data_IF_057340647280
#
_entry.id   IF_057340647280
#
_cell.length_a   1.000
_cell.length_b   1.000
_cell.length_c   1.000
_cell.angle_alpha   90.00
_cell.angle_beta   90.00
_cell.angle_gamma   90.00
#
_symmetry.space_group_name_H-M   'P 1'
#
loop_
_entity.id
_entity.type
_entity.pdbx_description
1 polymer ?
#
# COMPACT_ATOMS: atom_id res chain seq x y z
N UNK A 1 -7.36 2.26 1.54
CA UNK A 1 -7.49 1.47 1.67
C UNK A 1 -7.98 0.57 0.28
N UNK A 2 -9.48 0.87 0.06
CA UNK A 2 -10.52 0.35 -0.88
C UNK A 2 -9.61 1.30 -2.61
N UNK A 3 -9.82 2.51 -2.06
CA UNK A 3 -9.18 3.79 -2.62
C UNK A 3 -8.02 3.42 -3.26
N UNK A 4 -6.96 3.00 -2.25
CA UNK A 4 -5.42 3.30 -2.52
C UNK A 4 -5.61 1.63 -3.52
N UNK A 5 -5.81 0.37 -3.45
CA UNK A 5 -5.60 -0.44 -3.85
C UNK A 5 -6.90 -0.50 -5.74
N UNK A 6 -7.86 0.11 -5.36
CA UNK A 6 -8.80 -0.56 -6.66
C UNK A 6 -8.80 1.00 -7.50
N UNK A 7 -8.64 2.18 -6.94
CA UNK A 7 -8.76 3.41 -7.70
C UNK A 7 -7.45 4.09 -8.30
N UNK A 8 -6.19 4.33 -7.09
CA UNK A 8 -5.14 5.12 -7.67
C UNK A 8 -4.27 3.25 -8.30
N UNK A 9 -4.22 2.04 -7.72
CA UNK A 9 -3.04 1.64 -8.44
C UNK A 9 -4.02 0.25 -9.38
N UNK A 10 -4.89 0.55 -9.18
CA UNK A 10 -5.74 -0.33 -10.49
C UNK A 10 -6.04 -1.95 -9.93
N UNK A 11 -5.35 -2.76 -9.00
CA UNK A 11 -4.94 -3.79 -8.23
C UNK A 11 -3.74 -4.40 -8.68
N UNK A 12 -2.56 -3.14 -9.18
CA UNK A 12 -1.35 -3.50 -9.00
C UNK A 12 -0.39 -3.16 -8.10
N UNK A 13 0.05 -4.35 -7.46
CA UNK A 13 1.02 -4.32 -6.20
C UNK A 13 1.84 -5.47 -6.61
N UNK A 14 3.41 -4.96 -5.50
CA UNK A 14 4.46 -5.04 -5.48
C UNK A 14 4.93 -6.24 -4.53
N UNK A 15 4.62 -7.74 -4.10
CA UNK A 15 4.22 -8.08 -3.12
C UNK A 15 5.76 -8.26 -2.18
N UNK A 16 7.29 -8.42 -3.59
CA UNK A 16 8.45 -8.60 -3.00
C UNK A 16 8.44 -6.92 -2.50
N UNK A 17 8.46 -6.15 -2.53
CA UNK A 17 8.48 -4.10 -1.89
C UNK A 17 8.09 -4.38 -0.81
N UNK A 18 6.93 -4.99 -0.40
CA UNK A 18 6.23 -5.15 0.66
C UNK A 18 7.03 -5.24 1.52
N UNK A 19 8.16 -6.44 1.80
CA UNK A 19 8.98 -7.08 2.48
C UNK A 19 9.83 -6.10 2.66
N UNK A 20 10.53 -5.11 1.80
CA UNK A 20 11.72 -4.99 1.54
C UNK A 20 11.38 -3.51 2.24
N UNK A 21 12.60 -3.40 3.54
CA UNK A 21 12.38 -1.58 4.27
C UNK A 21 12.81 -0.78 3.54
N UNK A 22 13.56 -0.64 2.14
CA UNK A 22 14.39 -0.02 1.82
C UNK A 22 13.47 -0.02 -0.04
N UNK A 23 12.18 -0.73 -0.13
CA UNK A 23 11.61 -1.32 -0.79
C UNK A 23 10.67 -0.22 -1.42
N UNK A 24 9.76 0.18 -2.69
CA UNK A 24 9.12 1.40 -3.44
C UNK A 24 8.27 2.21 -2.43
N UNK A 25 7.57 1.16 -1.47
CA UNK A 25 6.73 1.65 -0.50
C UNK A 25 7.17 2.64 1.31
N UNK A 26 8.23 2.71 1.43
CA UNK A 26 8.67 3.71 2.02
C UNK A 26 8.72 4.69 2.08
N UNK A 27 7.80 5.41 0.95
CA UNK A 27 7.28 6.81 0.90
C UNK A 27 8.53 7.55 1.91
N UNK A 28 8.07 8.63 2.65
CA UNK A 28 8.68 9.58 3.40
C UNK A 28 9.09 8.64 4.50
N UNK A 29 10.58 7.98 5.28
CA UNK A 29 11.04 7.42 5.86
C UNK A 29 9.86 6.31 6.96
N UNK A 30 9.38 5.45 5.82
CA UNK A 30 8.28 4.45 6.10
C UNK A 30 6.68 5.28 6.22
N UNK A 31 6.20 6.72 5.98
CA UNK A 31 5.27 7.17 6.10
C UNK A 31 4.73 7.91 4.88
N UNK A 32 3.49 7.67 4.53
CA UNK A 32 2.79 8.09 3.44
C UNK A 32 1.77 8.89 4.56
N UNK A 33 1.82 10.56 4.27
CA UNK A 33 2.19 11.49 4.97
C UNK A 33 0.34 11.92 4.33
N UNK A 34 -0.21 11.05 2.97
CA UNK A 34 -1.34 11.72 2.64
C UNK A 34 -2.46 10.99 3.07
N UNK A 35 -2.12 9.67 3.59
CA UNK A 35 -2.70 8.47 4.40
C UNK A 35 -3.03 9.29 5.70
N UNK A 36 -2.36 9.91 6.36
CA UNK A 36 -1.92 10.56 7.92
C UNK A 36 -3.13 11.43 7.93
N UNK A 37 -3.05 12.43 6.82
CA UNK A 37 -3.82 13.76 6.46
C UNK A 37 -5.48 13.25 6.02
N UNK A 38 -5.36 12.13 5.42
CA UNK A 38 -6.80 11.65 5.21
C UNK A 38 -7.54 10.51 6.30
N UNK A 39 -6.60 10.25 6.83
CA UNK A 39 -6.75 9.90 8.78
C UNK A 39 -7.56 10.67 9.55
N UNK A 40 -6.78 11.82 9.61
CA UNK A 40 -6.60 13.08 11.06
C UNK A 40 -8.25 13.97 10.53
N UNK A 41 -8.51 14.02 8.73
CA UNK A 41 -9.75 14.59 8.10
C UNK A 41 -10.86 13.99 8.40
N UNK A 42 -10.95 12.69 8.08
CA UNK A 42 -12.14 11.76 8.60
C UNK A 42 -12.27 11.69 9.70
N UNK A 43 -11.40 11.78 10.78
CA UNK A 43 -11.60 11.20 12.23
C UNK A 43 -12.25 12.61 13.54
N UNK A 44 -11.54 13.50 13.22
CA UNK A 44 -11.48 14.76 13.40
C UNK A 44 -13.15 15.35 13.43
N UNK A 45 -13.88 15.69 12.77
CA UNK A 45 -15.64 15.87 13.04
C UNK A 45 -16.09 15.05 13.22
N UNK A 46 -15.60 13.34 13.62
CA UNK A 46 -16.47 12.26 14.79
C UNK A 46 -16.22 12.28 16.15
N UNK A 47 -15.16 12.77 16.75
CA UNK A 47 -14.44 12.90 18.27
C UNK A 47 -15.50 13.48 18.86
N UNK A 48 -16.51 14.62 18.79
CA UNK A 48 -17.19 15.09 19.19
C UNK A 48 -18.45 14.48 19.58
N UNK A 49 -18.73 13.53 18.74
CA UNK A 49 -19.88 12.69 18.80
C UNK A 49 -19.66 11.11 19.71
N UNK A 50 -18.55 10.84 19.26
CA UNK A 50 -17.93 9.98 20.42
C UNK A 50 -17.60 10.32 21.56
N UNK A 51 -16.92 11.36 22.00
CA UNK A 51 -17.39 11.93 23.34
C UNK A 51 -18.85 11.88 24.44
N UNK A 52 -19.45 12.10 23.51
CA UNK A 52 -21.26 12.21 23.92
C UNK A 52 -21.91 10.58 23.72
N UNK A 53 -21.27 10.19 23.16
CA UNK A 53 -21.43 8.54 23.25
C UNK A 53 -21.43 7.90 24.53
N UNK A 54 -19.88 8.37 24.84
CA UNK A 54 -19.54 7.94 26.16
C UNK A 54 -19.62 8.72 27.35
N UNK A 55 -19.75 10.34 27.36
CA UNK A 55 -20.41 11.21 28.17
C UNK A 55 -21.41 11.33 28.10
N UNK A 56 -22.91 11.30 28.11
CA UNK A 56 -24.19 12.53 28.03
C UNK A 56 -24.31 13.84 28.43
N UNK A 57 -23.42 14.03 29.20
CA UNK A 57 -23.12 14.74 30.29
C UNK A 57 -22.24 16.30 29.16
N UNK A 58 -21.95 16.03 28.09
CA UNK A 58 -20.84 16.90 27.42
C UNK A 58 -22.04 16.90 26.71
N UNK A 59 -22.64 18.23 26.27
CA UNK A 59 -23.75 18.95 25.07
C UNK A 59 -23.19 19.35 24.17
N UNK A 60 -22.91 18.25 22.93
CA UNK A 60 -22.24 18.03 21.41
C UNK A 60 -23.16 18.52 20.37
N UNK A 61 -24.40 18.96 20.99
CA UNK A 61 -25.37 19.58 19.57
C UNK A 61 -25.64 18.30 18.43
N UNK A 62 -25.47 19.17 17.27
CA UNK A 62 -25.87 18.01 15.81
C UNK A 62 -24.78 17.18 16.05
N UNK A 63 -23.57 16.99 16.82
CA UNK A 63 -22.59 16.00 16.18
C UNK A 63 -22.64 14.72 16.30
N UNK A 64 -23.91 14.91 17.45
CA UNK A 64 -24.28 12.82 17.43
C UNK A 64 -25.10 12.78 16.45
N UNK A 65 -25.12 13.26 15.37
CA UNK A 65 -25.80 12.92 14.11
C UNK A 65 -24.61 12.34 13.56
N UNK A 66 -23.65 13.06 13.13
CA UNK A 66 -22.31 12.57 12.08
C UNK A 66 -21.64 11.30 12.61
N UNK A 67 -22.18 11.15 14.29
CA UNK A 67 -21.88 9.61 15.07
C UNK A 67 -22.60 8.72 14.28
N UNK A 68 -23.60 8.97 13.98
CA UNK A 68 -24.40 7.77 13.82
C UNK A 68 -24.30 7.35 12.24
N UNK A 69 -23.50 8.12 11.09
CA UNK A 69 -22.89 8.02 10.13
C UNK A 69 -21.70 7.64 10.02
N UNK A 70 -20.70 7.71 11.07
CA UNK A 70 -19.45 7.87 10.78
C UNK A 70 -18.88 6.81 10.37
N UNK A 71 -19.26 5.46 10.27
CA UNK A 71 -18.71 4.55 9.51
C UNK A 71 -18.89 4.98 7.88
N UNK A 72 -20.32 5.54 7.36
CA UNK A 72 -20.28 5.56 6.27
C UNK A 72 -19.03 7.04 5.87
N UNK A 73 -19.48 7.98 6.60
CA UNK A 73 -18.75 9.42 6.83
C UNK A 73 -17.13 9.10 6.44
N UNK A 74 -16.45 8.30 7.52
CA UNK A 74 -15.22 7.88 7.30
C UNK A 74 -14.68 7.08 6.14
N UNK A 75 -15.54 6.41 5.67
CA UNK A 75 -15.35 5.40 4.49
C UNK A 75 -15.51 6.37 3.29
N UNK A 76 -15.99 7.39 2.61
CA UNK A 76 -17.02 8.27 2.28
C UNK A 76 -15.33 9.20 2.08
N UNK A 77 -15.47 9.80 3.33
CA UNK A 77 -14.50 11.16 3.52
C UNK A 77 -13.25 10.65 3.26
N UNK A 78 -12.76 9.51 4.29
CA UNK A 78 -11.44 9.33 4.19
C UNK A 78 -10.86 8.64 3.07
N UNK A 79 -11.71 7.68 1.98
CA UNK A 79 -11.15 7.24 0.73
C UNK A 79 -11.16 9.11 -0.50
N UNK A 80 -12.27 9.75 -0.46
CA UNK A 80 -12.18 10.78 -1.23
C UNK A 80 -10.87 11.92 -0.71
N UNK A 81 -10.99 11.93 0.52
CA UNK A 81 -9.75 12.54 0.66
C UNK A 81 -8.46 12.12 0.14
N UNK A 82 -7.86 10.87 0.89
CA UNK A 82 -6.86 10.25 0.04
C UNK A 82 -6.49 10.35 -1.46
N UNK A 83 -7.79 10.01 -1.95
CA UNK A 83 -7.91 10.07 -3.45
C UNK A 83 -7.38 11.57 -4.06
N UNK A 84 -8.12 12.22 -3.82
CA UNK A 84 -7.93 13.75 -3.90
C UNK A 84 -6.31 14.37 -3.40
N UNK A 85 -5.71 13.91 -2.11
CA UNK A 85 -4.84 13.86 -2.06
C UNK A 85 -3.28 13.39 -2.60
N UNK A 86 -3.70 11.95 -3.21
CA UNK A 86 -2.66 10.72 -3.78
C UNK A 86 -2.74 11.59 -5.48
N UNK A 87 -3.69 12.17 -5.65
CA UNK A 87 -4.01 12.45 -7.57
C UNK A 87 -3.40 13.88 -7.63
N UNK A 88 -3.29 14.93 -6.19
CA UNK A 88 -2.70 15.94 -6.34
C UNK A 88 -1.33 16.03 -6.77
N UNK A 89 -0.95 14.95 -5.41
CA UNK A 89 0.38 14.69 -5.44
C UNK A 89 0.58 13.51 -5.60
N UNK A 90 0.71 13.04 -7.06
CA UNK A 90 1.03 11.61 -6.50
C UNK A 90 2.67 10.98 -6.12
N UNK A 91 2.68 9.43 -5.73
CA UNK A 91 3.98 9.20 -5.56
C UNK A 91 4.42 8.10 -6.50
N UNK A 92 5.55 8.75 -7.53
CA UNK A 92 5.58 8.29 -8.75
C UNK A 92 6.22 6.75 -8.65
N UNK A 93 7.15 6.62 -7.50
CA UNK A 93 7.60 5.65 -6.70
C UNK A 93 7.14 4.10 -6.77
N UNK A 94 5.54 4.45 -6.57
CA UNK A 94 4.25 3.46 -5.90
C UNK A 94 3.10 3.47 -7.13
N UNK A 95 3.69 3.21 -8.27
CA UNK A 95 3.01 3.16 -9.48
C UNK A 95 3.97 2.18 -10.25
N UNK A 96 3.05 0.97 -10.82
CA UNK A 96 3.77 0.17 -11.49
C UNK A 96 2.66 -0.32 -12.86
N UNK A 97 3.35 -0.93 -13.89
CA UNK A 97 3.23 -1.35 -14.78
C UNK A 97 2.17 -2.58 -14.70
N UNK A 98 2.49 -3.33 -14.37
CA UNK A 98 2.34 -5.21 -13.80
C UNK A 98 2.63 -5.41 -12.35
N UNK A 99 1.44 -5.92 -11.88
CA UNK A 99 1.50 -6.63 -10.64
C UNK A 99 2.21 -7.49 -10.46
N UNK A 100 3.39 -7.84 -9.17
CA UNK A 100 4.55 -8.44 -9.27
C UNK A 100 4.17 -9.37 -7.98
N UNK A 101 3.93 -11.07 -8.37
CA UNK A 101 3.03 -11.61 -7.12
C UNK A 101 4.41 -12.79 -6.92
N UNK A 102 4.77 -13.18 -5.71
CA UNK A 102 5.42 -14.05 -5.13
C UNK A 102 6.27 -15.11 -5.87
N UNK A 103 4.79 -15.49 -6.46
CA UNK A 103 4.92 -16.88 -7.41
C UNK A 103 6.13 -16.85 -8.62
N UNK A 104 6.05 -15.25 -9.31
CA UNK A 104 6.39 -14.94 -10.46
C UNK A 104 8.10 -14.77 -10.01
N UNK A 105 8.21 -14.49 -8.40
CA UNK A 105 9.62 -13.76 -8.49
C UNK A 105 10.20 -15.64 -7.96
N UNK A 106 9.75 -16.61 -7.66
CA UNK A 106 9.88 -17.99 -7.23
C UNK A 106 10.60 -18.67 -8.83
N UNK A 107 9.61 -18.54 -9.50
CA UNK A 107 9.32 -19.22 -11.06
C UNK A 107 10.48 -18.66 -11.80
N UNK A 108 10.73 -17.09 -11.67
CA UNK A 108 11.81 -15.86 -12.33
C UNK A 108 13.51 -16.81 -11.38
N UNK A 109 13.09 -17.02 -10.24
CA UNK A 109 14.54 -17.33 -9.48
C UNK A 109 15.16 -18.89 -9.78
N UNK A 110 14.53 -19.77 -9.86
CA UNK A 110 14.32 -21.14 -10.35
C UNK A 110 14.88 -21.01 -11.76
N UNK A 111 14.49 -20.28 -12.53
CA UNK A 111 14.50 -20.64 -14.19
C UNK A 111 15.99 -20.25 -14.07
N UNK A 112 16.81 -18.70 -13.48
CA UNK A 112 18.15 -18.36 -13.56
C UNK A 112 18.90 -19.25 -12.38
N UNK A 113 18.88 -19.58 -11.85
CA UNK A 113 19.75 -20.70 -11.13
C UNK A 113 19.91 -22.07 -11.65
N UNK A 114 18.88 -22.39 -12.47
CA UNK A 114 18.86 -23.40 -13.40
C UNK A 114 19.85 -23.24 -14.76
N UNK A 115 19.25 -22.06 -15.64
CA UNK A 115 20.06 -21.37 -16.18
C UNK A 115 21.54 -21.34 -15.93
N UNK A 116 22.25 -20.68 -14.75
CA UNK A 116 23.22 -20.83 -14.37
C UNK A 116 24.25 -22.43 -14.29
N UNK A 117 23.35 -23.14 -13.86
CA UNK A 117 24.07 -24.47 -13.54
C UNK A 117 24.45 -25.11 -14.17
N UNK A 118 23.27 -25.24 -15.59
CA UNK A 118 23.78 -25.30 -17.28
C UNK A 118 24.89 -24.60 -17.97
N UNK A 119 25.20 -23.85 -17.47
CA UNK A 119 26.46 -22.86 -18.00
C UNK A 119 27.61 -22.99 -17.66
N UNK A 120 27.58 -23.44 -15.61
CA UNK A 120 28.81 -24.17 -15.31
C UNK A 120 29.34 -25.47 -15.83
N UNK A 121 27.92 -26.41 -15.82
CA UNK A 121 28.37 -27.73 -16.41
C UNK A 121 28.66 -27.70 -17.70
N UNK A 122 28.65 -27.04 -18.58
CA UNK A 122 29.02 -26.60 -19.87
C UNK A 122 30.53 -25.91 -20.06
N UNK A 123 30.82 -25.21 -19.33
CA UNK A 123 32.34 -24.83 -18.99
C UNK A 123 33.05 -25.87 -18.46
N UNK A 124 32.56 -26.47 -17.89
CA UNK A 124 33.67 -27.55 -16.74
C UNK A 124 33.77 -28.68 -17.78
N UNK A 125 32.82 -29.16 -18.54
CA UNK A 125 33.27 -29.91 -19.81
C UNK A 125 33.88 -29.80 -20.40
N UNK A 126 34.25 -28.55 -20.81
CA UNK A 126 34.97 -27.66 -22.44
C UNK A 126 36.48 -28.08 -21.47
N UNK A 127 36.30 -27.48 -20.63
CA UNK A 127 37.71 -27.77 -19.88
C UNK A 127 38.17 -29.04 -19.42
N UNK A 128 37.86 -30.07 -19.47
CA UNK A 128 38.07 -31.61 -19.31
C UNK A 128 38.70 -31.86 -20.67
N UNK A 129 37.77 -31.52 -22.30
CA UNK A 129 38.22 -31.65 -23.23
C UNK A 129 39.43 -31.08 -23.94
N UNK A 130 40.40 -30.20 -23.03
CA UNK A 130 41.24 -29.52 -23.86
C UNK A 130 42.33 -30.05 -23.33
N UNK A 131 42.36 -30.75 -21.98
CA UNK A 131 43.44 -31.22 -21.28
C UNK A 131 44.05 -32.63 -22.06
#
# INVERSE_FOLDING_TARGET
>A
MVADYWLLHAGKVDVPAMYDPHGRYRYWNGINWRAAVALLVSITPTLPGLINNINPKIPVGNASFLFNIAWIYGFFCGGGVYLVLSKAFPAHETFMDHAILGEEVDATTASLESASQHEVDVKEKEKDSSA
#
